data_IF_057917799507
#
_entry.id   IF_057917799507
#
_cell.length_a   1.000
_cell.length_b   1.000
_cell.length_c   1.000
_cell.angle_alpha   90.00
_cell.angle_beta   90.00
_cell.angle_gamma   90.00
#
_symmetry.space_group_name_H-M   'P 1'
#
loop_
_entity.id
_entity.type
_entity.pdbx_description
1 polymer ?
#
# COMPACT_ATOMS: atom_id res chain seq x y z
N UNK A 1 23.50 31.18 54.24
CA UNK A 1 22.32 30.57 53.50
C UNK A 1 22.73 29.93 52.07
N UNK A 2 21.56 28.69 51.99
CA UNK A 2 21.98 28.08 51.19
C UNK A 2 20.86 28.22 50.40
N UNK A 3 20.83 28.89 49.01
CA UNK A 3 19.99 29.27 48.25
C UNK A 3 19.64 27.87 47.71
N UNK A 4 18.59 26.80 48.05
CA UNK A 4 18.46 25.53 46.86
C UNK A 4 17.84 26.24 45.60
N UNK A 5 18.63 25.93 44.75
CA UNK A 5 18.21 26.42 43.58
C UNK A 5 17.96 25.00 42.98
N UNK A 6 16.49 25.06 43.05
CA UNK A 6 15.01 24.25 42.51
C UNK A 6 15.46 24.32 41.16
N UNK A 7 16.61 23.58 40.30
CA UNK A 7 16.43 23.32 39.00
C UNK A 7 15.51 22.41 38.74
N UNK A 8 14.34 22.76 38.46
CA UNK A 8 13.48 22.48 37.55
C UNK A 8 13.77 22.05 36.21
N UNK A 9 14.14 20.66 36.37
CA UNK A 9 14.49 19.81 35.31
C UNK A 9 13.23 19.90 34.02
N UNK A 10 12.86 21.04 33.48
CA UNK A 10 11.66 20.41 32.69
C UNK A 10 12.09 19.72 31.75
N UNK A 11 11.75 18.55 32.02
CA UNK A 11 11.59 17.31 30.88
C UNK A 11 10.72 17.88 30.17
N UNK A 12 10.95 18.64 29.07
CA UNK A 12 10.67 18.60 28.13
C UNK A 12 10.32 17.27 27.26
N UNK A 13 9.52 16.51 27.31
CA UNK A 13 9.07 15.46 27.04
C UNK A 13 8.71 16.17 25.70
N UNK A 14 9.39 16.23 24.64
CA UNK A 14 9.23 15.98 23.41
C UNK A 14 8.51 15.39 22.97
N UNK A 15 7.28 14.93 23.36
CA UNK A 15 6.05 14.43 22.67
C UNK A 15 5.83 14.23 20.87
N UNK A 16 7.49 14.03 20.86
CA UNK A 16 7.37 13.73 18.96
C UNK A 16 6.21 13.41 18.87
N UNK A 17 5.28 14.14 18.01
CA UNK A 17 4.17 13.20 17.91
C UNK A 17 4.23 12.55 16.65
N UNK A 18 4.89 11.23 16.63
CA UNK A 18 4.77 10.25 15.97
C UNK A 18 3.78 10.15 15.11
N UNK A 19 3.79 10.11 13.91
CA UNK A 19 2.52 9.54 13.01
C UNK A 19 2.74 8.50 13.56
N UNK A 20 1.47 7.88 13.55
CA UNK A 20 1.34 6.22 13.66
C UNK A 20 1.36 5.64 12.48
N UNK A 21 2.27 4.18 12.34
CA UNK A 21 2.31 3.68 11.26
C UNK A 21 0.85 3.77 9.90
N UNK A 22 -0.19 3.83 10.94
CA UNK A 22 -1.66 3.85 10.13
C UNK A 22 -1.72 5.00 9.55
N UNK A 23 -1.60 6.34 9.74
CA UNK A 23 -1.55 7.11 9.60
C UNK A 23 -0.38 7.76 8.85
N UNK A 24 0.80 7.58 8.85
CA UNK A 24 1.83 7.27 7.69
C UNK A 24 0.94 6.61 6.35
N UNK A 25 0.81 5.59 6.72
CA UNK A 25 0.33 4.48 5.79
C UNK A 25 -0.69 5.23 4.13
N UNK A 26 -1.92 5.58 5.31
CA UNK A 26 -2.88 6.68 5.17
C UNK A 26 -2.66 7.89 3.82
N UNK A 27 -1.68 8.28 4.94
CA UNK A 27 -0.99 9.38 4.00
C UNK A 27 -0.24 8.80 3.09
N UNK A 28 0.43 8.38 2.83
CA UNK A 28 1.35 7.88 1.82
C UNK A 28 0.41 7.35 0.43
N UNK A 29 -0.38 6.47 0.45
CA UNK A 29 -1.70 6.22 -0.29
C UNK A 29 -2.17 7.29 -1.02
N UNK A 30 -2.67 8.24 -0.06
CA UNK A 30 -3.51 9.38 -0.87
C UNK A 30 -2.28 10.34 -2.05
N UNK A 31 -0.85 10.18 -0.97
CA UNK A 31 0.52 11.56 -1.97
C UNK A 31 0.50 10.73 -3.45
N UNK A 32 0.23 9.29 -2.89
CA UNK A 32 1.03 8.57 -3.79
C UNK A 32 0.04 8.48 -5.27
N UNK A 33 -1.69 8.57 -5.10
CA UNK A 33 -2.29 8.63 -6.02
C UNK A 33 -2.35 9.94 -6.31
N UNK A 34 -2.43 11.23 -5.64
CA UNK A 34 -2.60 12.35 -6.31
C UNK A 34 -1.01 12.39 -7.41
N UNK A 35 0.24 12.35 -6.49
CA UNK A 35 1.15 12.39 -7.57
C UNK A 35 2.05 11.64 -8.06
N UNK A 36 1.49 10.36 -8.26
CA UNK A 36 1.84 9.61 -9.15
C UNK A 36 1.04 8.49 -10.24
N UNK A 37 -0.42 8.84 -9.97
CA UNK A 37 -1.65 8.45 -10.60
C UNK A 37 -2.52 9.33 -11.16
N UNK A 38 -2.67 8.88 -12.42
CA UNK A 38 -2.30 7.50 -12.91
C UNK A 38 -1.24 7.58 -13.67
N UNK A 39 -0.39 6.24 -13.90
CA UNK A 39 1.01 6.33 -14.55
C UNK A 39 0.89 4.74 -15.06
N UNK A 40 1.93 4.30 -16.49
CA UNK A 40 1.83 3.37 -16.66
C UNK A 40 2.71 2.57 -15.64
N UNK A 41 2.37 1.27 -15.38
CA UNK A 41 3.18 0.49 -14.55
C UNK A 41 3.99 -0.81 -15.72
N UNK A 42 3.28 -1.34 -16.52
CA UNK A 42 3.40 -2.04 -17.62
C UNK A 42 2.81 -1.86 -19.17
N UNK A 43 3.60 -2.62 -19.89
CA UNK A 43 2.21 -2.39 -21.57
C UNK A 43 1.27 -2.48 -21.46
N UNK A 44 0.17 -1.82 -21.25
CA UNK A 44 -1.46 -1.71 -21.43
C UNK A 44 -1.89 -1.74 -19.83
N UNK A 45 -0.80 -1.68 -18.66
CA UNK A 45 -1.29 -1.47 -16.95
C UNK A 45 -1.24 -0.19 -16.74
N UNK A 46 -1.93 0.37 -16.43
CA UNK A 46 -1.91 1.88 -15.63
C UNK A 46 -2.45 1.63 -13.85
N UNK A 47 -1.77 1.75 -13.41
CA UNK A 47 -1.74 2.16 -12.23
C UNK A 47 -2.66 3.19 -11.63
N UNK A 48 -3.85 3.34 -11.24
CA UNK A 48 -5.34 4.22 -11.03
C UNK A 48 -4.93 5.15 -9.63
N UNK A 49 -4.84 4.09 -8.64
CA UNK A 49 -5.01 4.69 -7.16
C UNK A 49 -3.92 3.32 -6.43
N UNK A 50 -3.87 3.97 -5.28
CA UNK A 50 -3.73 3.24 -4.00
C UNK A 50 -3.82 4.36 -2.46
N UNK A 51 -4.85 2.57 -2.15
CA UNK A 51 -5.89 3.13 -0.86
C UNK A 51 -5.40 2.60 0.46
N UNK A 52 -5.91 2.87 1.40
CA UNK A 52 -5.43 2.28 2.52
C UNK A 52 -6.79 1.70 3.65
N UNK A 53 -7.08 0.48 3.78
CA UNK A 53 -8.35 0.51 4.68
C UNK A 53 -7.50 0.25 6.04
N UNK A 54 -7.78 1.34 6.95
CA UNK A 54 -7.51 0.87 8.39
C UNK A 54 -8.02 -0.26 9.46
N UNK A 55 -9.52 -0.56 9.01
CA UNK A 55 -10.07 -1.73 9.84
C UNK A 55 -9.15 -3.13 9.50
N UNK A 56 -8.79 -3.36 8.17
CA UNK A 56 -8.26 -4.98 8.13
C UNK A 56 -6.35 -4.13 7.45
N UNK A 57 -6.14 -3.54 7.82
CA UNK A 57 -5.15 -2.96 7.98
C UNK A 57 -4.24 -3.61 6.35
N UNK A 58 -5.46 -3.77 5.52
CA UNK A 58 -5.32 -3.45 3.91
C UNK A 58 -4.78 -2.44 3.19
N UNK A 59 -3.66 -2.31 2.16
CA UNK A 59 -3.27 -1.63 1.44
C UNK A 59 -3.75 -2.38 -0.21
N UNK A 60 -4.39 -1.53 -1.21
CA UNK A 60 -4.96 -1.51 -2.12
C UNK A 60 -4.59 -0.54 -3.21
N UNK A 61 -4.45 -1.67 -4.14
CA UNK A 61 -3.83 -1.00 -5.42
C UNK A 61 -4.88 -1.51 -6.46
N UNK A 62 -5.13 -0.32 -7.32
CA UNK A 62 -6.20 -0.44 -8.51
C UNK A 62 -5.55 -0.31 -9.88
N UNK A 63 -5.55 -1.18 -10.63
CA UNK A 63 -4.90 -1.35 -11.76
C UNK A 63 -5.99 -1.23 -12.55
N UNK A 64 -5.90 -0.54 -14.30
CA UNK A 64 -6.74 0.03 -15.09
C UNK A 64 -6.11 -1.27 -15.76
N UNK A 65 -6.94 -2.15 -16.64
CA UNK A 65 -6.09 -2.90 -17.72
C UNK A 65 -6.65 -1.98 -19.50
N UNK A 66 -5.85 -1.96 -20.07
CA UNK A 66 -6.27 -1.30 -21.62
C UNK A 66 -5.71 -1.53 -22.45
N UNK A 67 -6.16 -1.33 -24.18
CA UNK A 67 -5.72 -1.27 -24.85
C UNK A 67 -6.01 -3.57 -25.03
N UNK A 68 -4.88 -4.13 -25.65
CA UNK A 68 -4.59 -5.84 -25.67
C UNK A 68 -4.96 -6.44 -24.27
N UNK A 69 -4.31 -5.78 -23.66
CA UNK A 69 -4.52 -6.48 -22.15
C UNK A 69 -6.20 -5.98 -20.96
N UNK A 70 -7.29 -5.48 -22.05
CA UNK A 70 -8.46 -5.08 -21.39
C UNK A 70 -9.51 -6.55 -22.01
N UNK A 71 -8.87 -7.71 -21.63
CA UNK A 71 -9.74 -8.93 -21.45
C UNK A 71 -9.58 -9.94 -20.77
N UNK A 72 -11.09 -10.53 -20.50
CA UNK A 72 -11.04 -11.33 -19.43
C UNK A 72 -9.83 -12.90 -19.69
N UNK A 73 -9.58 -13.44 -20.53
CA UNK A 73 -8.75 -14.43 -20.84
C UNK A 73 -7.73 -14.37 -21.16
N UNK A 74 -7.05 -12.80 -20.61
CA UNK A 74 -5.66 -12.67 -20.55
C UNK A 74 -5.04 -12.88 -19.13
N UNK A 75 -5.22 -13.31 -17.96
CA UNK A 75 -5.36 -13.25 -16.78
C UNK A 75 -5.40 -15.02 -16.05
N UNK A 76 -4.56 -15.69 -15.38
CA UNK A 76 -4.62 -16.84 -15.15
C UNK A 76 -4.87 -16.71 -13.46
N UNK A 77 -5.33 -16.56 -12.75
CA UNK A 77 -5.61 -15.64 -11.13
C UNK A 77 -4.41 -16.54 -10.28
N UNK A 78 -3.80 -18.29 -10.78
CA UNK A 78 -2.79 -18.70 -9.82
C UNK A 78 -1.36 -17.94 -10.27
N UNK A 79 -1.39 -18.01 -11.35
CA UNK A 79 -0.03 -16.98 -11.99
C UNK A 79 -0.14 -15.91 -11.62
N UNK A 80 -0.37 -15.22 -11.63
CA UNK A 80 -0.79 -13.83 -11.20
C UNK A 80 -0.60 -13.48 -9.47
N UNK A 81 -1.21 -14.37 -8.81
CA UNK A 81 -1.27 -14.42 -7.53
C UNK A 81 0.49 -14.97 -7.29
N UNK A 82 1.28 -16.05 -7.91
CA UNK A 82 2.55 -16.10 -7.55
C UNK A 82 3.56 -15.13 -8.07
N UNK A 83 3.57 -14.40 -9.38
CA UNK A 83 3.91 -13.44 -9.54
C UNK A 83 3.43 -12.09 -8.63
N UNK A 84 2.75 -12.22 -7.67
CA UNK A 84 2.75 -10.34 -6.89
C UNK A 84 3.32 -10.98 -5.59
N UNK A 85 3.18 -12.40 -5.03
CA UNK A 85 3.82 -13.28 -3.88
C UNK A 85 5.51 -12.68 -4.17
N UNK A 86 6.08 -13.33 -5.05
CA UNK A 86 7.29 -13.21 -5.13
C UNK A 86 7.61 -11.54 -5.51
N UNK A 87 6.78 -10.58 -6.43
CA UNK A 87 7.25 -9.36 -6.04
C UNK A 87 7.32 -8.37 -4.44
N UNK A 88 6.05 -9.17 -4.08
CA UNK A 88 6.05 -8.26 -2.46
C UNK A 88 7.14 -8.90 -1.80
N UNK A 89 7.56 -10.24 -1.67
CA UNK A 89 8.92 -10.62 -1.22
C UNK A 89 9.51 -9.80 -1.22
N UNK A 90 10.19 -9.29 -2.38
CA UNK A 90 11.34 -8.78 -2.78
C UNK A 90 11.23 -7.36 -2.98
N UNK A 91 10.31 -6.83 -2.38
CA UNK A 91 10.17 -5.20 -2.37
C UNK A 91 11.03 -4.65 -1.31
N UNK A 92 11.53 -4.06 -1.15
CA UNK A 92 12.00 -3.10 0.22
C UNK A 92 11.04 -1.81 0.53
N UNK A 93 10.37 -1.44 -0.06
CA UNK A 93 9.85 0.09 -0.30
C UNK A 93 8.30 -0.08 0.89
N UNK A 94 8.17 -1.33 0.76
CA UNK A 94 6.72 -1.88 1.64
C UNK A 94 7.47 -2.22 3.08
N UNK A 95 8.67 -2.76 3.57
CA UNK A 95 9.11 -3.24 4.70
C UNK A 95 8.14 -3.07 5.94
N UNK A 96 8.72 -1.58 5.93
CA UNK A 96 7.81 -1.74 7.53
C UNK A 96 6.06 -1.87 7.73
N UNK A 97 5.67 -2.05 6.65
CA UNK A 97 4.31 -2.49 6.31
C UNK A 97 3.90 -3.96 6.33
N UNK A 98 5.11 -4.45 5.80
CA UNK A 98 5.14 -5.91 5.96
C UNK A 98 5.79 -6.52 7.48
N UNK A 99 6.91 -5.95 8.13
CA UNK A 99 7.13 -6.20 9.26
C UNK A 99 5.90 -6.43 10.38
N UNK A 100 4.62 -4.54 10.54
CA UNK A 100 3.28 -4.80 11.12
C UNK A 100 2.14 -5.77 10.42
N UNK A 101 2.60 -7.28 9.45
CA UNK A 101 1.99 -7.74 9.19
C UNK A 101 0.43 -7.18 8.42
N UNK A 102 0.41 -6.12 7.62
CA UNK A 102 -0.34 -5.28 6.78
C UNK A 102 -0.82 -6.24 5.73
N UNK A 103 -1.34 -6.11 5.20
CA UNK A 103 -2.22 -7.20 3.86
C UNK A 103 -2.56 -6.08 2.53
N UNK A 104 -1.83 -6.64 1.44
CA UNK A 104 -1.55 -5.97 0.40
C UNK A 104 -2.74 -6.53 -0.63
N UNK A 105 -3.96 -6.09 -1.43
CA UNK A 105 -4.63 -6.58 -2.54
C UNK A 105 -4.46 -5.93 -3.70
N UNK A 106 -4.70 -6.59 -4.40
CA UNK A 106 -4.58 -5.98 -5.79
C UNK A 106 -5.50 -6.28 -7.01
N UNK A 107 -6.39 -5.24 -7.39
CA UNK A 107 -7.38 -5.36 -8.17
C UNK A 107 -7.42 -4.46 -9.73
N UNK A 108 -7.15 -5.36 -10.22
CA UNK A 108 -7.27 -5.19 -12.42
C UNK A 108 -8.76 -5.29 -12.59
N UNK A 109 -8.85 -4.36 -13.99
CA UNK A 109 -10.41 -3.73 -13.60
C UNK A 109 -10.18 -3.64 -15.22
N UNK A 110 -11.52 -3.36 -16.11
CA UNK A 110 -11.11 -3.35 -17.59
C UNK A 110 -11.12 -1.73 -17.49
N UNK A 111 -10.82 -1.23 -18.70
CA UNK A 111 -10.83 0.40 -18.75
C UNK A 111 -12.22 0.51 -19.53
N UNK A 112 -12.88 -0.35 -20.13
CA UNK A 112 -13.90 -0.16 -21.31
C UNK A 112 -15.00 -0.09 -20.35
N UNK A 113 -14.90 -1.21 -19.02
CA UNK A 113 -16.15 -1.01 -18.39
C UNK A 113 -15.44 -1.80 -16.97
N UNK A 114 -15.47 -0.22 -16.38
CA UNK A 114 -14.29 -0.44 -14.47
C UNK A 114 -15.48 -1.19 -13.88
N UNK A 115 -16.41 -1.55 -14.07
CA UNK A 115 -17.54 -2.51 -13.25
C UNK A 115 -16.93 -3.93 -12.83
N UNK A 116 -16.08 -4.30 -14.21
CA UNK A 116 -15.12 -5.43 -14.44
C UNK A 116 -14.10 -5.92 -14.00
N UNK A 117 -13.90 -7.01 -12.67
CA UNK A 117 -13.02 -6.69 -12.72
C UNK A 117 -12.28 -8.61 -12.49
N UNK A 118 -10.51 -8.17 -13.36
CA UNK A 118 -10.66 -9.75 -14.04
C UNK A 118 -9.57 -10.24 -12.83
N UNK A 119 -8.82 -9.49 -12.27
CA UNK A 119 -7.99 -9.80 -10.88
C UNK A 119 -8.25 -9.16 -9.67
N UNK A 120 -8.98 -10.12 -8.57
CA UNK A 120 -8.63 -9.29 -6.94
C UNK A 120 -8.09 -10.30 -6.09
N UNK A 121 -6.71 -9.96 -5.65
CA UNK A 121 -6.12 -10.56 -5.15
C UNK A 121 -5.06 -9.80 -4.12
N UNK A 122 -5.82 -10.99 -2.74
CA UNK A 122 -5.48 -10.45 -1.54
C UNK A 122 -3.88 -11.30 -0.97
N UNK A 123 -3.08 -10.71 -0.72
CA UNK A 123 -1.92 -11.25 -0.19
C UNK A 123 -2.26 -10.95 1.25
N UNK A 124 -1.96 -11.83 2.41
CA UNK A 124 -1.40 -11.82 3.77
C UNK A 124 -0.11 -11.60 4.25
N UNK A 125 -0.10 -11.73 5.65
CA UNK A 125 1.53 -11.99 6.55
C UNK A 125 2.09 -12.85 5.91
N UNK A 126 1.05 -14.13 5.88
CA UNK A 126 1.49 -15.62 5.61
C UNK A 126 1.88 -15.98 4.24
N UNK A 127 1.67 -15.49 3.34
CA UNK A 127 2.31 -15.20 1.85
C UNK A 127 3.28 -14.18 1.74
N UNK A 128 4.01 -13.45 2.49
CA UNK A 128 4.79 -12.69 2.43
C UNK A 128 6.31 -13.31 3.22
N UNK A 129 5.69 -13.98 4.33
CA UNK A 129 6.82 -14.41 5.07
C UNK A 129 7.71 -15.25 4.81
#
# INVERSE_FOLDING_TARGET
>A
MKKAILFVLAVLTFSACQESLEDKCARECIEFTKRKCPSAVAQDMIVDSMTFDRASHTIQYYYKLTAASDRADAYLKDQARDALKNALKNTTQVMAYKEAGYSFRYIYYSEKNPQTVYLDILLTEKDYQ
#
